data_IF_324846355167
#
_entry.id   IF_324846355167
#
_cell.length_a   1.000
_cell.length_b   1.000
_cell.length_c   1.000
_cell.angle_alpha   90.00
_cell.angle_beta   90.00
_cell.angle_gamma   90.00
#
_symmetry.space_group_name_H-M   'P 1'
#
loop_
_entity.id
_entity.type
_entity.pdbx_description
1 polymer ?
#
# COMPACT_ATOMS: atom_id res chain seq x y z
N UNK A 1 -3.85 18.02 -1.39
CA UNK A 1 -3.73 17.03 -0.85
C UNK A 1 -2.14 16.42 -0.81
N UNK A 2 -1.03 17.65 -1.56
CA UNK A 2 0.01 17.01 -1.74
C UNK A 2 0.44 17.12 0.09
N UNK A 3 0.25 18.09 0.95
CA UNK A 3 0.93 18.50 1.96
C UNK A 3 0.31 17.50 3.08
N UNK A 4 -0.97 16.90 2.81
CA UNK A 4 -1.21 16.05 3.78
C UNK A 4 -0.52 14.38 3.65
N UNK A 5 -0.02 13.80 2.51
CA UNK A 5 0.60 13.23 1.77
C UNK A 5 1.92 13.08 2.32
N UNK A 6 2.59 14.53 2.80
CA UNK A 6 3.78 14.78 2.81
C UNK A 6 4.05 14.78 4.45
N UNK A 7 3.04 15.15 5.26
CA UNK A 7 3.48 15.25 6.60
C UNK A 7 3.28 13.68 7.10
N UNK A 8 1.99 12.95 6.36
CA UNK A 8 2.17 11.44 6.63
C UNK A 8 3.22 10.94 6.48
N UNK A 9 3.59 10.96 5.02
CA UNK A 9 4.92 10.20 4.87
C UNK A 9 6.37 10.74 5.65
N UNK A 10 6.19 11.53 6.25
CA UNK A 10 7.05 12.01 7.52
C UNK A 10 7.48 11.81 8.55
N UNK A 11 6.06 11.61 9.16
CA UNK A 11 5.73 10.65 10.36
C UNK A 11 5.56 9.39 10.21
N UNK A 12 5.80 8.79 9.03
CA UNK A 12 6.54 6.97 8.70
C UNK A 12 7.57 6.97 8.53
N UNK A 13 8.80 8.39 8.09
CA UNK A 13 9.70 8.37 7.88
C UNK A 13 10.33 8.08 9.29
N UNK A 14 9.87 9.22 9.93
CA UNK A 14 11.07 9.24 11.69
C UNK A 14 10.48 8.17 12.05
N UNK A 15 9.04 7.62 12.31
CA UNK A 15 8.46 6.27 12.71
C UNK A 15 9.65 5.03 12.25
N UNK A 16 9.77 5.00 11.05
CA UNK A 16 10.61 3.97 10.68
C UNK A 16 12.03 4.16 10.64
N UNK A 17 12.64 5.09 10.84
CA UNK A 17 13.90 5.08 11.01
C UNK A 17 15.19 4.76 11.61
N UNK A 18 14.04 3.97 12.90
CA UNK A 18 15.33 3.81 13.61
C UNK A 18 15.03 2.21 13.49
N UNK A 19 14.53 1.70 12.07
CA UNK A 19 14.19 0.34 12.18
C UNK A 19 15.24 0.21 10.49
N UNK A 20 15.80 1.13 10.10
CA UNK A 20 16.38 1.51 8.56
C UNK A 20 17.75 0.73 9.01
N UNK A 21 18.68 0.85 10.16
CA UNK A 21 19.53 -0.29 10.01
C UNK A 21 19.47 -1.40 10.72
N UNK A 22 17.94 -2.33 11.31
CA UNK A 22 17.70 -3.62 11.16
C UNK A 22 17.31 -4.34 9.92
N UNK A 23 16.49 -5.32 9.64
CA UNK A 23 15.97 -6.46 8.71
C UNK A 23 14.79 -5.25 8.71
N UNK A 24 14.48 -5.45 7.49
CA UNK A 24 12.94 -4.33 7.04
C UNK A 24 12.06 -4.87 7.93
N UNK A 25 11.98 -6.14 7.97
CA UNK A 25 10.74 -6.65 8.81
C UNK A 25 10.67 -6.37 10.06
N UNK A 26 11.75 -5.81 11.23
CA UNK A 26 11.30 -5.19 12.08
C UNK A 26 10.08 -4.36 12.27
N UNK A 27 10.58 -2.94 11.61
CA UNK A 27 9.76 -1.80 10.46
C UNK A 27 8.26 -2.46 10.62
N UNK A 28 8.21 -2.99 9.40
CA UNK A 28 6.83 -3.85 9.23
C UNK A 28 6.29 -4.21 10.06
N UNK A 29 6.76 -4.91 11.00
CA UNK A 29 5.80 -6.06 12.51
C UNK A 29 5.53 -4.70 13.11
N UNK A 30 6.80 -3.61 13.65
CA UNK A 30 6.03 -2.65 14.43
C UNK A 30 4.73 -1.43 13.93
N UNK A 31 4.60 -1.48 12.70
CA UNK A 31 4.04 -0.54 12.11
C UNK A 31 2.28 -1.69 12.38
N UNK A 32 2.51 -2.84 12.12
CA UNK A 32 1.41 -3.61 11.84
C UNK A 32 1.14 -3.84 12.95
N UNK A 33 1.51 -4.17 14.80
CA UNK A 33 1.09 -3.77 15.92
C UNK A 33 0.22 -3.06 16.19
N UNK A 34 1.32 -1.28 16.02
CA UNK A 34 0.63 -0.31 15.95
C UNK A 34 -0.82 -0.01 15.36
N UNK A 35 -0.82 -0.55 13.79
CA UNK A 35 -1.63 -0.52 13.43
C UNK A 35 -3.23 -1.65 14.19
N UNK A 36 -3.08 -2.75 14.24
CA UNK A 36 -3.74 -3.52 14.93
C UNK A 36 -4.38 -2.77 15.91
N UNK A 37 -3.64 -2.39 17.05
CA UNK A 37 -3.94 -1.17 18.23
C UNK A 37 -4.98 -0.13 17.31
N UNK A 38 -4.27 0.31 16.78
CA UNK A 38 -4.92 1.45 16.05
C UNK A 38 -7.08 0.84 15.26
N UNK A 39 -6.73 0.28 14.67
CA UNK A 39 -8.32 -1.08 14.52
C UNK A 39 -9.18 -1.35 15.74
N UNK A 40 -8.75 -1.38 16.72
CA UNK A 40 -9.17 -2.05 17.91
C UNK A 40 -9.90 -0.70 18.47
N UNK A 41 -8.92 -0.02 18.51
CA UNK A 41 -9.80 1.78 19.28
C UNK A 41 -10.70 1.99 17.61
N UNK A 42 -10.39 2.38 16.74
CA UNK A 42 -11.48 2.71 15.43
C UNK A 42 -12.65 2.15 16.12
N UNK A 43 -12.92 0.49 16.02
CA UNK A 43 -13.74 -0.23 15.80
C UNK A 43 -14.59 -0.25 17.38
N UNK A 44 -13.99 0.42 18.24
CA UNK A 44 -14.24 -0.05 19.57
C UNK A 44 -14.95 1.55 19.68
N UNK A 45 -14.64 2.66 19.21
CA UNK A 45 -15.49 4.32 19.56
C UNK A 45 -16.82 4.23 18.62
N UNK A 46 -16.58 3.55 17.24
CA UNK A 46 -17.48 3.43 15.65
C UNK A 46 -18.63 2.42 16.49
N UNK A 47 -18.46 1.72 16.85
CA UNK A 47 -19.69 -0.04 16.92
C UNK A 47 -20.80 0.38 18.14
N UNK A 48 -21.04 0.04 18.31
CA UNK A 48 -22.43 -0.01 19.23
C UNK A 48 -22.30 -1.32 19.65
N UNK A 49 -21.31 -1.29 20.82
CA UNK A 49 -20.55 -2.80 21.72
C UNK A 49 -21.94 -3.08 22.47
N UNK A 50 -22.59 -2.22 22.91
CA UNK A 50 -24.04 -2.48 23.97
C UNK A 50 -25.19 -3.26 22.55
N UNK A 51 -25.42 -3.20 21.49
CA UNK A 51 -26.02 -4.04 20.83
C UNK A 51 -25.33 -4.97 20.19
N UNK A 52 -24.26 -4.77 19.83
CA UNK A 52 -23.45 -5.92 19.80
C UNK A 52 -23.15 -7.20 20.93
N UNK A 53 -23.09 -6.87 22.16
CA UNK A 53 -23.61 -7.99 22.84
C UNK A 53 -24.79 -8.73 22.86
N UNK A 54 -25.84 -7.67 23.61
CA UNK A 54 -27.22 -8.32 23.38
C UNK A 54 -27.38 -8.95 22.20
N UNK A 55 -26.91 -8.82 20.61
CA UNK A 55 -26.78 -9.63 19.74
C UNK A 55 -26.60 -10.93 19.88
N UNK A 56 -25.03 -11.04 20.45
CA UNK A 56 -24.37 -11.84 20.99
C UNK A 56 -25.01 -13.04 21.75
N UNK A 57 -25.62 -12.50 23.23
CA UNK A 57 -26.32 -13.57 23.87
C UNK A 57 -27.45 -14.22 23.22
N UNK A 58 -28.04 -13.22 22.54
CA UNK A 58 -29.47 -13.61 21.86
C UNK A 58 -28.61 -15.10 20.58
N UNK A 59 -27.72 -14.79 19.98
CA UNK A 59 -27.15 -16.24 19.28
C UNK A 59 -27.03 -17.12 20.22
N UNK A 60 -26.50 -16.72 21.23
CA UNK A 60 -25.80 -18.06 22.55
C UNK A 60 -27.14 -18.64 22.81
N UNK A 61 -28.23 -18.35 22.75
CA UNK A 61 -29.76 -18.81 23.54
C UNK A 61 -30.21 -19.62 22.61
N UNK A 62 -30.16 -19.27 21.24
CA UNK A 62 -30.59 -19.93 20.38
C UNK A 62 -29.75 -20.95 19.51
N UNK A 63 -28.31 -21.29 20.12
CA UNK A 63 -27.52 -22.62 20.16
C UNK A 63 -28.14 -23.50 21.13
N UNK A 64 -28.10 -22.34 22.63
CA UNK A 64 -28.56 -23.39 23.35
C UNK A 64 -30.25 -24.34 23.23
N UNK A 65 -31.36 -23.53 22.38
CA UNK A 65 -32.41 -24.01 22.26
C UNK A 65 -32.04 -25.17 21.66
N UNK A 66 -31.23 -24.90 19.85
CA UNK A 66 -31.06 -26.39 19.03
C UNK A 66 -30.83 -27.67 19.95
N UNK A 67 -29.68 -27.22 20.95
CA UNK A 67 -29.20 -27.95 21.53
C UNK A 67 -30.21 -29.22 22.63
N UNK A 68 -31.18 -28.19 23.05
CA UNK A 68 -32.23 -28.80 24.12
C UNK A 68 -33.32 -29.65 23.46
N UNK A 69 -34.22 -29.02 22.29
CA UNK A 69 -34.71 -29.31 20.91
C UNK A 69 -34.36 -30.15 19.87
N UNK A 70 -33.15 -31.71 20.11
CA UNK A 70 -32.63 -31.87 18.98
C UNK A 70 -33.79 -32.41 18.03
N UNK A 71 -34.92 -33.38 18.54
CA UNK A 71 -36.20 -34.61 18.21
C UNK A 71 -36.71 -33.85 17.74
N UNK A 72 -37.14 -32.44 17.57
CA UNK A 72 -38.06 -31.64 16.80
C UNK A 72 -37.90 -30.42 15.06
N UNK A 73 -37.23 -31.39 14.78
CA UNK A 73 -37.08 -30.81 12.94
C UNK A 73 -37.38 -29.04 12.81
N UNK A 74 -38.98 -28.90 13.00
CA UNK A 74 -39.03 -27.99 12.82
C UNK A 74 -38.70 -27.06 13.81
N UNK A 75 -38.60 -27.32 15.20
CA UNK A 75 -38.27 -26.21 15.64
C UNK A 75 -37.13 -25.83 15.63
N UNK A 76 -36.08 -27.05 15.57
CA UNK A 76 -34.83 -26.61 14.68
C UNK A 76 -34.80 -26.01 14.16
N UNK A 77 -35.33 -26.04 12.79
CA UNK A 77 -35.17 -25.39 11.41
C UNK A 77 -35.38 -23.54 11.75
N UNK A 78 -36.37 -23.67 12.42
CA UNK A 78 -36.68 -22.26 12.84
C UNK A 78 -35.84 -21.45 13.71
N UNK A 79 -35.21 -21.99 14.93
CA UNK A 79 -33.96 -22.03 15.63
C UNK A 79 -32.84 -21.25 14.89
N UNK A 80 -32.84 -22.52 13.52
CA UNK A 80 -31.46 -21.82 12.43
C UNK A 80 -31.79 -20.40 12.10
N UNK A 81 -32.98 -20.09 11.36
CA UNK A 81 -33.61 -18.78 10.99
C UNK A 81 -33.31 -17.74 11.96
N UNK A 82 -33.60 -18.38 13.14
CA UNK A 82 -33.73 -17.38 14.31
C UNK A 82 -31.78 -16.83 14.63
N UNK A 83 -30.83 -17.93 14.31
CA UNK A 83 -29.57 -17.39 14.00
C UNK A 83 -28.99 -16.57 13.66
N UNK A 84 -29.85 -16.89 12.12
CA UNK A 84 -28.99 -16.92 10.70
C UNK A 84 -29.34 -15.21 10.58
N UNK A 85 -30.89 -14.69 11.36
CA UNK A 85 -31.55 -13.18 11.02
C UNK A 85 -31.10 -12.50 12.49
N UNK A 86 -30.33 -13.06 13.85
CA UNK A 86 -29.46 -12.24 14.25
C UNK A 86 -27.78 -12.07 14.16
N UNK A 87 -27.48 -12.87 12.90
CA UNK A 87 -25.79 -12.86 12.68
C UNK A 87 -26.16 -11.84 11.37
N UNK A 88 -26.87 -12.04 10.77
CA UNK A 88 -27.11 -11.09 9.50
C UNK A 88 -27.59 -9.51 9.96
N UNK A 89 -28.26 -9.22 11.30
CA UNK A 89 -28.11 -8.40 12.49
C UNK A 89 -26.87 -7.76 13.09
N UNK A 90 -26.53 -8.76 13.83
CA UNK A 90 -24.68 -8.70 14.21
C UNK A 90 -23.65 -7.84 13.26
N UNK A 91 -23.84 -8.88 11.79
CA UNK A 91 -23.27 -8.12 10.76
C UNK A 91 -23.36 -6.13 10.11
N UNK A 92 -24.88 -6.47 10.44
CA UNK A 92 -25.47 -5.26 9.83
C UNK A 92 -24.44 -3.89 10.96
N UNK A 93 -24.60 -4.13 12.64
CA UNK A 93 -23.74 -3.31 13.07
C UNK A 93 -22.04 -3.16 13.15
N UNK A 94 -21.34 -4.12 12.46
CA UNK A 94 -20.29 -4.13 11.90
C UNK A 94 -19.94 -3.30 10.96
N UNK A 95 -20.97 -3.50 10.04
CA UNK A 95 -20.55 -2.54 8.81
C UNK A 95 -19.95 -0.76 8.49
N UNK A 96 -20.67 -0.78 9.73
CA UNK A 96 -19.94 1.14 9.65
C UNK A 96 -18.37 1.31 10.37
N UNK A 97 -18.46 0.44 11.54
CA UNK A 97 -17.04 0.51 11.93
C UNK A 97 -15.99 -0.21 11.19
N UNK A 98 -16.23 -0.93 9.77
CA UNK A 98 -15.66 -1.59 8.82
C UNK A 98 -15.45 -0.41 7.91
N UNK A 99 -16.68 0.49 7.53
CA UNK A 99 -15.98 1.30 6.55
C UNK A 99 -15.38 2.52 6.94
N UNK A 100 -15.46 2.82 8.31
CA UNK A 100 -14.47 3.59 9.17
C UNK A 100 -13.40 3.34 8.87
N UNK A 101 -13.00 2.20 8.99
CA UNK A 101 -11.44 1.34 9.24
C UNK A 101 -10.94 1.61 7.49
N UNK A 102 -11.34 1.62 6.90
CA UNK A 102 -10.80 1.63 5.50
C UNK A 102 -10.03 2.81 5.35
N UNK A 103 -10.88 3.81 5.74
CA UNK A 103 -9.78 5.11 5.86
C UNK A 103 -8.32 5.07 6.27
N UNK A 104 -8.24 4.63 7.50
CA UNK A 104 -6.76 4.45 7.86
C UNK A 104 -5.86 3.39 7.44
N UNK A 105 -6.53 1.78 7.07
CA UNK A 105 -5.80 1.09 6.55
C UNK A 105 -5.60 1.40 5.07
N UNK A 106 -6.53 2.28 3.83
CA UNK A 106 -5.70 2.97 2.69
C UNK A 106 -4.51 3.89 3.33
N UNK A 107 -4.75 4.50 4.35
CA UNK A 107 -2.92 5.25 4.55
C UNK A 107 -2.04 4.87 4.58
N UNK A 108 -2.30 3.86 5.27
CA UNK A 108 -0.92 2.79 5.72
C UNK A 108 -0.73 2.01 5.02
N UNK A 109 -1.34 1.12 3.93
CA UNK A 109 -1.27 0.37 2.76
C UNK A 109 -0.67 1.22 1.98
N UNK A 110 -0.66 2.79 2.00
CA UNK A 110 -0.36 3.35 0.77
C UNK A 110 1.42 3.51 1.37
N UNK A 111 1.44 4.04 2.62
CA UNK A 111 2.77 4.44 2.94
C UNK A 111 3.38 2.95 3.20
N UNK A 112 2.53 2.22 3.47
CA UNK A 112 3.99 0.68 3.40
C UNK A 112 4.25 -0.05 1.89
N UNK A 113 3.45 0.31 1.24
CA UNK A 113 3.43 0.11 -0.63
C UNK A 113 4.73 0.51 -0.69
N UNK A 114 5.21 1.77 -0.92
CA UNK A 114 5.86 2.72 -1.40
C UNK A 114 7.32 2.52 -0.70
N UNK A 115 7.17 1.58 0.59
CA UNK A 115 9.00 0.77 1.12
C UNK A 115 9.06 -0.34 0.85
N UNK A 116 7.79 -1.42 0.47
CA UNK A 116 7.93 -2.75 1.25
C UNK A 116 7.27 -3.62 -0.54
N UNK A 117 6.61 -3.29 -1.22
CA UNK A 117 6.16 -3.39 -2.93
C UNK A 117 7.54 -3.67 -3.23
N UNK A 118 7.96 -2.67 -3.86
CA UNK A 118 9.07 -2.62 -4.35
C UNK A 118 10.79 -2.11 -3.89
N UNK A 119 11.60 -2.15 -4.07
CA UNK A 119 13.18 -1.83 -3.34
C UNK A 119 13.89 -1.24 -4.47
N UNK A 120 14.82 -0.27 -3.84
CA UNK A 120 15.45 0.54 -4.49
C UNK A 120 16.92 -0.14 -5.44
N UNK A 121 17.22 0.19 -6.58
CA UNK A 121 18.54 -0.45 -7.13
C UNK A 121 19.51 -0.73 -6.23
N UNK A 122 20.05 -1.61 -6.48
CA UNK A 122 21.81 -2.16 -6.01
C UNK A 122 22.58 -1.56 -6.57
N UNK A 123 23.80 -1.18 -6.03
CA UNK A 123 25.05 -0.82 -7.35
C UNK A 123 25.66 -2.17 -7.68
N UNK A 124 25.34 -2.01 -9.01
CA UNK A 124 25.45 -3.17 -10.14
C UNK A 124 24.30 -3.70 -10.82
N UNK A 125 22.93 -3.03 -10.10
CA UNK A 125 21.60 -3.73 -10.70
C UNK A 125 21.05 -2.51 -12.18
N UNK A 126 20.42 -2.85 -13.17
CA UNK A 126 19.69 -2.26 -13.96
C UNK A 126 17.95 -2.29 -13.86
N UNK A 127 17.75 -0.95 -13.82
CA UNK A 127 15.96 -0.76 -14.43
C UNK A 127 15.48 -0.16 -15.54
N UNK A 128 14.59 -0.61 -16.09
CA UNK A 128 13.83 -0.10 -17.46
C UNK A 128 13.12 1.46 -16.73
N UNK A 129 13.30 2.24 -17.53
CA UNK A 129 12.58 3.59 -17.52
C UNK A 129 11.61 3.54 -18.34
N UNK A 130 10.39 3.95 -18.94
CA UNK A 130 9.26 4.07 -19.20
C UNK A 130 8.61 5.29 -19.46
N UNK A 131 8.97 6.10 -20.47
CA UNK A 131 8.13 6.87 -20.78
C UNK A 131 7.18 7.02 -21.56
N UNK A 132 5.97 7.67 -21.21
CA UNK A 132 4.39 7.77 -22.42
C UNK A 132 4.23 9.34 -22.10
N UNK A 133 4.03 9.58 -23.24
CA UNK A 133 3.78 10.41 -24.08
C UNK A 133 1.85 10.44 -23.76
N UNK A 134 1.52 11.86 -23.65
CA UNK A 134 0.33 12.46 -23.64
C UNK A 134 -0.80 11.78 -24.73
N UNK A 135 -2.36 11.72 -25.28
CA UNK A 135 -2.52 11.14 -26.33
C UNK A 135 -2.79 12.27 -27.16
N UNK A 136 -2.65 13.36 -27.29
CA UNK A 136 -2.11 14.44 -28.03
C UNK A 136 -1.33 14.34 -28.62
N UNK A 137 0.25 13.74 -28.27
CA UNK A 137 1.39 13.77 -28.82
C UNK A 137 2.09 12.53 -29.61
N UNK A 138 2.22 12.95 -30.97
CA UNK A 138 3.07 11.98 -31.53
C UNK A 138 4.81 11.92 -31.03
N UNK A 139 5.05 10.86 -30.81
CA UNK A 139 6.54 10.57 -30.69
C UNK A 139 7.62 10.89 -32.15
N UNK A 140 7.51 10.76 -32.85
CA UNK A 140 8.08 10.56 -34.12
C UNK A 140 8.53 12.29 -34.92
N UNK A 141 7.88 13.48 -33.65
CA UNK A 141 7.97 14.17 -34.25
C UNK A 141 8.44 15.16 -33.32
N UNK A 142 8.91 14.12 -32.47
CA UNK A 142 9.77 15.14 -31.12
C UNK A 142 11.17 14.73 -30.43
N UNK A 143 12.05 15.59 -30.80
CA UNK A 143 13.73 15.02 -30.19
C UNK A 143 13.43 14.84 -28.86
N UNK A 144 13.79 13.29 -28.27
CA UNK A 144 14.08 12.84 -26.89
C UNK A 144 15.44 12.71 -26.73
N UNK A 145 15.93 13.38 -25.41
CA UNK A 145 17.18 12.93 -25.10
C UNK A 145 17.34 12.46 -23.82
N UNK A 146 17.90 11.50 -23.07
CA UNK A 146 18.02 11.29 -22.12
C UNK A 146 19.67 11.40 -21.01
N UNK A 147 19.47 12.15 -20.03
CA UNK A 147 20.77 12.62 -19.35
C UNK A 147 20.58 11.66 -17.98
N UNK A 148 21.84 11.43 -17.72
CA UNK A 148 21.68 10.49 -16.59
C UNK A 148 22.61 11.80 -15.46
N UNK A 149 22.86 11.31 -14.16
CA UNK A 149 23.89 11.67 -13.47
C UNK A 149 24.91 10.77 -13.25
N UNK A 150 26.07 10.85 -12.45
CA UNK A 150 27.64 10.53 -12.26
C UNK A 150 27.23 9.24 -11.98
N UNK A 151 25.73 9.12 -11.08
CA UNK A 151 25.86 7.44 -10.16
C UNK A 151 25.09 6.48 -10.58
N UNK A 152 24.25 6.94 -12.03
CA UNK A 152 23.62 6.48 -12.91
C UNK A 152 24.23 6.31 -14.50
N UNK A 153 24.11 4.73 -14.81
CA UNK A 153 24.66 4.96 -16.06
C UNK A 153 23.36 4.28 -17.56
N UNK A 154 23.39 5.23 -18.27
CA UNK A 154 22.78 5.02 -19.42
C UNK A 154 23.09 3.82 -20.23
N UNK A 155 22.83 2.71 -20.24
CA UNK A 155 23.00 1.05 -20.85
C UNK A 155 22.92 0.94 -22.05
N UNK A 156 21.32 1.37 -22.53
CA UNK A 156 20.89 1.52 -24.19
C UNK A 156 20.73 2.53 -24.81
N UNK A 157 20.64 2.57 -26.29
CA UNK A 157 20.44 4.02 -26.66
C UNK A 157 18.39 3.88 -26.38
N UNK A 158 17.70 5.22 -26.39
CA UNK A 158 16.45 4.89 -26.46
C UNK A 158 15.53 4.51 -27.32
N UNK A 159 14.47 3.60 -27.04
CA UNK A 159 13.93 2.88 -28.02
C UNK A 159 12.57 3.25 -28.30
N UNK A 160 12.14 3.85 -29.48
CA UNK A 160 10.77 4.67 -29.79
C UNK A 160 9.98 3.72 -29.73
N UNK A 161 8.79 3.81 -29.32
CA UNK A 161 7.67 2.45 -29.69
C UNK A 161 6.26 3.11 -29.95
N UNK A 162 5.96 4.41 -31.35
CA UNK A 162 5.04 5.14 -31.43
C UNK A 162 3.88 4.47 -31.51
N UNK A 163 3.32 2.90 -31.47
CA UNK A 163 2.03 2.59 -31.11
C UNK A 163 1.46 2.22 -29.81
N UNK A 164 2.61 2.48 -28.76
CA UNK A 164 2.42 2.40 -27.40
C UNK A 164 2.75 4.14 -27.23
N UNK A 165 2.66 4.87 -27.61
CA UNK A 165 3.51 6.50 -27.61
C UNK A 165 4.39 6.34 -26.48
N UNK A 166 5.40 5.54 -26.20
CA UNK A 166 6.14 4.63 -25.47
C UNK A 166 7.70 5.13 -25.69
N UNK A 167 8.72 5.95 -24.96
CA UNK A 167 10.33 5.47 -25.38
C UNK A 167 10.73 4.74 -23.78
N UNK A 168 11.70 3.78 -24.22
CA UNK A 168 12.11 2.93 -23.11
C UNK A 168 13.67 2.52 -23.11
N UNK A 169 14.07 3.03 -22.23
CA UNK A 169 15.87 3.01 -21.92
C UNK A 169 15.86 2.38 -21.03
N UNK A 170 17.62 1.65 -20.68
CA UNK A 170 17.93 1.00 -19.48
C UNK A 170 19.34 1.95 -18.62
N UNK A 171 18.79 1.97 -17.46
CA UNK A 171 19.79 2.70 -16.54
C UNK A 171 20.29 1.48 -15.68
N UNK A 172 21.50 2.02 -15.53
CA UNK A 172 22.54 0.93 -15.16
C UNK A 172 23.05 2.05 -13.19
N UNK A 173 22.32 1.34 -12.20
CA UNK A 173 22.90 1.47 -11.37
C UNK A 173 24.70 1.62 -10.62
N UNK A 174 25.25 2.69 -10.11
CA UNK A 174 26.69 2.83 -10.47
C UNK A 174 27.29 2.98 -8.57
N UNK A 175 26.86 4.32 -7.75
CA UNK A 175 27.15 4.36 -6.96
C UNK A 175 25.45 4.70 -6.07
N UNK A 176 25.93 3.80 -4.71
CA UNK A 176 24.53 4.63 -3.57
C UNK A 176 24.50 5.62 -3.60
N UNK A 177 23.37 6.22 -3.70
CA UNK A 177 22.79 7.57 -3.96
C UNK A 177 21.31 7.75 -4.33
N UNK A 178 20.57 9.16 -4.18
CA UNK A 178 19.70 9.79 -5.57
C UNK A 178 20.26 10.20 -6.33
N UNK A 179 19.85 9.54 -7.20
CA UNK A 179 20.55 10.08 -8.29
C UNK A 179 19.48 10.62 -9.66
N UNK A 180 19.59 11.88 -10.40
CA UNK A 180 18.41 12.09 -10.90
C UNK A 180 18.80 11.72 -12.89
N UNK A 181 17.73 11.36 -13.49
CA UNK A 181 17.42 11.18 -14.66
C UNK A 181 16.91 12.13 -14.94
N UNK A 182 17.32 12.74 -15.69
CA UNK A 182 17.08 14.14 -16.94
C UNK A 182 16.46 13.84 -18.07
N UNK A 183 14.98 13.47 -18.25
CA UNK A 183 14.38 13.28 -19.79
C UNK A 183 13.75 14.88 -20.23
N UNK A 184 15.01 14.85 -21.17
CA UNK A 184 14.37 16.37 -22.49
C UNK A 184 13.46 16.17 -23.25
N UNK A 185 12.36 16.40 -23.53
CA UNK A 185 11.30 16.03 -24.47
C UNK A 185 10.63 17.78 -25.52
N UNK A 186 11.49 17.54 -26.46
CA UNK A 186 11.38 19.18 -27.01
C UNK A 186 11.88 19.92 -26.17
N UNK A 187 11.14 20.93 -25.88
CA UNK A 187 11.81 22.14 -24.24
C UNK A 187 11.54 21.99 -23.34
N UNK A 188 10.65 20.61 -23.10
CA UNK A 188 10.41 20.46 -21.29
C UNK A 188 11.76 19.68 -21.21
N UNK A 189 11.96 19.65 -19.60
CA UNK A 189 13.41 19.00 -18.84
C UNK A 189 12.09 18.24 -17.74
N UNK A 190 12.51 17.10 -17.69
CA UNK A 190 11.62 16.86 -16.77
C UNK A 190 12.80 15.42 -15.58
N UNK A 191 13.08 15.71 -14.14
CA UNK A 191 14.20 15.52 -13.73
C UNK A 191 13.70 14.21 -12.49
N UNK A 192 13.44 12.97 -12.77
CA UNK A 192 13.06 12.10 -11.88
C UNK A 192 14.01 11.46 -10.87
N UNK A 193 13.99 11.75 -9.96
CA UNK A 193 14.98 10.97 -8.98
C UNK A 193 15.09 9.29 -9.06
N UNK A 194 15.99 8.53 -9.20
CA UNK A 194 16.26 6.93 -9.05
C UNK A 194 16.82 6.74 -7.82
N UNK A 195 16.77 5.89 -6.75
CA UNK A 195 17.33 5.85 -5.22
C UNK A 195 18.13 4.33 -5.60
N UNK A 196 19.76 4.60 -5.64
CA UNK A 196 20.25 3.17 -5.41
C UNK A 196 20.84 3.45 -4.11
N UNK A 197 19.73 2.05 -3.01
CA UNK A 197 20.24 1.80 -2.09
C UNK A 197 20.50 0.23 -1.78
N UNK A 198 21.19 -0.42 -0.55
CA UNK A 198 20.89 -1.75 -0.23
C UNK A 198 19.92 -1.49 1.32
N UNK A 199 19.90 -0.61 1.81
CA UNK A 199 18.60 -0.13 2.81
C UNK A 199 17.38 -0.10 2.27
N UNK A 200 16.03 -0.31 2.91
CA UNK A 200 14.76 0.21 2.50
C UNK A 200 14.46 1.35 2.30
N UNK A 201 14.28 1.87 1.43
CA UNK A 201 13.58 3.18 1.19
C UNK A 201 12.76 3.20 0.14
N UNK A 202 12.33 4.96 0.64
CA UNK A 202 11.30 4.84 -0.26
C UNK A 202 11.03 4.91 -1.76
N UNK A 203 10.56 4.10 -2.22
CA UNK A 203 10.28 4.28 -3.86
C UNK A 203 9.65 4.19 -4.43
N UNK A 204 9.20 5.28 -5.93
CA UNK A 204 8.13 5.17 -6.95
C UNK A 204 8.00 4.68 -7.95
N UNK A 205 7.03 3.43 -8.24
CA UNK A 205 7.34 2.68 -9.72
C UNK A 205 6.76 3.85 -10.57
N UNK A 206 5.76 4.81 -9.93
CA UNK A 206 5.10 5.39 -11.22
C UNK A 206 4.96 6.97 -10.83
N UNK A 207 5.37 7.78 -11.96
CA UNK A 207 4.86 9.42 -11.51
C UNK A 207 4.09 9.57 -12.73
N UNK A 208 3.10 10.19 -12.75
CA UNK A 208 1.91 10.40 -13.33
C UNK A 208 1.30 11.93 -13.04
N UNK A 209 0.59 12.59 -13.67
CA UNK A 209 -0.18 13.49 -13.58
C UNK A 209 -1.03 13.68 -12.58
N UNK A 210 -1.41 14.86 -11.84
CA UNK A 210 -1.94 14.67 -10.37
C UNK A 210 -3.54 14.35 -10.48
N UNK A 211 -3.95 13.54 -9.86
CA UNK A 211 -4.62 12.82 -9.69
C UNK A 211 -5.27 12.08 -8.07
N UNK A 212 -6.50 11.65 -7.82
CA UNK A 212 -7.22 11.25 -6.25
C UNK A 212 -6.39 9.88 -6.13
N UNK A 213 -6.51 8.60 -7.12
CA UNK A 213 -5.54 7.59 -6.87
C UNK A 213 -4.18 8.11 -6.85
N UNK A 214 -3.54 8.66 -7.77
CA UNK A 214 -2.00 9.28 -7.77
C UNK A 214 -1.94 9.60 -6.39
N UNK A 215 -2.28 10.73 -5.46
CA UNK A 215 -2.45 11.41 -4.19
C UNK A 215 -2.60 10.01 -3.09
N UNK A 216 -2.89 8.66 -3.17
CA UNK A 216 -3.43 7.64 -2.54
C UNK A 216 -2.18 7.01 -2.76
N UNK A 217 -2.08 6.25 -4.08
CA UNK A 217 -0.96 5.21 -4.55
C UNK A 217 0.29 5.85 -3.79
N UNK A 218 0.83 6.89 -4.21
CA UNK A 218 1.99 7.67 -3.89
C UNK A 218 1.83 8.74 -3.38
N UNK A 219 1.88 9.13 -2.10
CA UNK A 219 2.09 9.53 -1.26
C UNK A 219 3.31 10.60 -0.84
N UNK A 220 3.37 11.78 -1.38
CA UNK A 220 4.79 12.38 -0.77
C UNK A 220 5.33 12.27 -2.23
N UNK A 221 5.24 11.66 -3.39
CA UNK A 221 5.46 11.81 -4.79
C UNK A 221 5.27 13.29 -5.26
N UNK A 222 5.80 13.79 -5.72
CA UNK A 222 5.85 15.38 -7.09
C UNK A 222 5.23 14.78 -8.07
N UNK A 223 4.23 15.21 -8.56
CA UNK A 223 3.66 14.67 -9.83
C UNK A 223 3.80 15.29 -11.24
N UNK A 224 3.72 14.85 -12.14
CA UNK A 224 3.80 15.66 -13.35
C UNK A 224 3.30 17.22 -13.51
N UNK A 225 3.57 17.99 -13.86
CA UNK A 225 2.93 19.24 -14.11
C UNK A 225 2.32 18.71 -15.30
N UNK A 226 0.67 19.59 -15.11
CA UNK A 226 -0.66 19.81 -15.86
C UNK A 226 -0.38 20.07 -17.12
N UNK A 227 0.34 20.63 -17.20
CA UNK A 227 1.07 21.38 -18.97
C UNK A 227 2.26 20.67 -19.55
N UNK A 228 2.51 19.36 -18.41
CA UNK A 228 3.72 18.13 -19.21
C UNK A 228 2.97 17.25 -20.41
N UNK A 229 4.02 17.32 -21.59
CA UNK A 229 3.53 16.50 -22.95
C UNK A 229 3.40 15.08 -22.54
N UNK A 230 3.73 14.32 -21.14
CA UNK A 230 3.91 13.05 -20.29
C UNK A 230 3.35 13.36 -19.84
N UNK A 231 2.45 11.68 -19.81
CA UNK A 231 1.29 11.15 -19.31
C UNK A 231 1.79 10.44 -17.54
N UNK A 232 3.12 9.49 -18.07
CA UNK A 232 3.65 8.73 -17.30
C UNK A 232 4.83 8.64 -17.21
N UNK A 233 5.87 8.98 -16.35
CA UNK A 233 7.42 8.03 -16.81
C UNK A 233 7.16 6.97 -15.53
N UNK A 234 7.41 5.35 -16.01
CA UNK A 234 7.55 4.59 -14.65
C UNK A 234 8.87 3.79 -14.94
N UNK A 235 9.39 3.63 -14.02
CA UNK A 235 10.38 2.61 -13.77
C UNK A 235 10.17 1.03 -12.88
N UNK A 236 10.97 0.66 -14.05
CA UNK A 236 10.85 -1.38 -13.28
C UNK A 236 11.38 -1.33 -12.26
N UNK A 237 11.46 -0.98 -10.99
CA UNK A 237 12.16 -1.60 -9.73
C UNK A 237 12.00 -3.07 -9.32
N UNK A 238 13.01 -3.95 -8.85
CA UNK A 238 12.75 -5.43 -8.57
C UNK A 238 11.79 -5.44 -7.22
N UNK A 239 11.03 -6.36 -7.04
CA UNK A 239 10.09 -7.03 -6.17
C UNK A 239 11.12 -6.70 -4.60
N UNK A 240 10.26 -6.50 -3.88
CA UNK A 240 10.66 -6.39 -2.39
C UNK A 240 10.10 -7.91 -1.69
N UNK A 241 11.29 -8.84 -1.43
CA UNK A 241 10.18 -10.13 -0.57
C UNK A 241 10.85 -9.87 0.22
N UNK A 242 10.22 -10.15 1.28
CA UNK A 242 10.91 -10.27 2.57
C UNK A 242 10.82 -11.90 3.30
N UNK A 243 12.34 -12.12 3.66
CA UNK A 243 12.54 -13.69 4.50
C UNK A 243 11.89 -13.67 6.05
N UNK A 244 10.99 -14.50 6.07
CA UNK A 244 10.07 -14.56 7.53
C UNK A 244 10.73 -16.18 7.48
N UNK A 245 11.36 -16.90 9.01
CA UNK A 245 11.86 -18.16 8.84
C UNK A 245 11.87 -18.98 7.53
N UNK A 246 13.26 -18.32 7.24
CA UNK A 246 13.56 -18.78 5.67
C UNK A 246 12.47 -19.34 3.96
N UNK A 247 11.45 -18.51 4.38
CA UNK A 247 10.45 -18.43 3.41
C UNK A 247 10.25 -16.59 3.26
N UNK A 248 10.30 -16.86 1.17
CA UNK A 248 10.08 -15.53 0.61
C UNK A 248 8.64 -15.37 0.83
N UNK A 249 7.88 -14.03 1.57
CA UNK A 249 6.38 -13.79 1.63
C UNK A 249 6.66 -12.30 1.06
N UNK A 250 5.84 -12.20 0.61
CA UNK A 250 4.95 -10.59 0.30
C UNK A 250 4.72 -9.90 1.41
N UNK A 251 5.02 -8.62 1.79
CA UNK A 251 4.61 -7.94 2.53
C UNK A 251 3.11 -7.37 3.63
N UNK A 252 2.28 -7.66 2.20
CA UNK A 252 0.73 -7.61 3.09
C UNK A 252 0.13 -8.94 3.45
N UNK A 253 1.44 -10.12 3.25
CA UNK A 253 0.81 -11.38 4.52
C UNK A 253 1.18 -10.89 5.41
N UNK A 254 2.38 -10.48 5.47
CA UNK A 254 3.34 -10.39 7.16
C UNK A 254 2.59 -9.41 8.05
N UNK A 255 2.16 -8.27 7.14
CA UNK A 255 1.16 -7.10 7.98
C UNK A 255 -0.09 -7.59 8.12
N UNK A 256 -0.69 -8.26 7.57
CA UNK A 256 -2.03 -8.52 7.53
C UNK A 256 -2.58 -9.54 9.02
N UNK A 257 -1.72 -10.72 8.78
CA UNK A 257 -1.15 -11.93 9.79
C UNK A 257 -0.86 -11.15 11.39
N UNK A 258 0.13 -10.02 11.27
CA UNK A 258 0.43 -9.49 12.16
C UNK A 258 -0.70 -8.11 12.99
N UNK A 259 -0.55 -7.58 11.96
CA UNK A 259 -2.05 -6.89 12.51
C UNK A 259 -3.30 -7.33 13.15
N UNK A 260 -3.70 -8.37 12.76
CA UNK A 260 -4.65 -9.39 13.01
C UNK A 260 -4.65 -9.91 14.78
N UNK A 261 -3.05 -10.60 14.61
CA UNK A 261 -2.68 -11.22 15.73
C UNK A 261 -2.85 -9.93 16.72
N UNK A 262 -1.99 -9.06 16.45
CA UNK A 262 -2.06 -7.91 17.49
C UNK A 262 -3.72 -7.30 17.67
N UNK A 263 -4.08 -7.04 17.17
CA UNK A 263 -4.90 -6.53 17.54
C UNK A 263 -5.73 -7.58 18.41
N UNK A 264 -6.22 -9.15 17.75
CA UNK A 264 -6.89 -10.15 18.71
C UNK A 264 -6.21 -10.14 19.88
N UNK A 265 -5.09 -10.33 20.43
CA UNK A 265 -4.39 -10.55 22.04
C UNK A 265 -4.84 -9.21 22.76
N UNK A 266 -5.28 -8.15 22.08
CA UNK A 266 -4.97 -6.96 22.57
C UNK A 266 -6.59 -6.52 22.97
N UNK A 267 -7.36 -7.22 22.32
CA UNK A 267 -8.65 -6.98 22.51
C UNK A 267 -9.28 -7.18 24.12
N UNK A 268 -8.86 -8.02 24.79
CA UNK A 268 -9.27 -8.28 26.04
C UNK A 268 -8.65 -6.86 26.86
N UNK A 269 -7.64 -5.90 26.47
CA UNK A 269 -7.35 -4.84 27.40
C UNK A 269 -8.15 -3.87 27.42
N UNK A 270 -8.62 -3.69 26.01
CA UNK A 270 -9.28 -2.79 25.58
C UNK A 270 -11.23 -3.12 25.34
N UNK A 271 -11.10 -3.80 26.41
CA UNK A 271 -12.73 -4.95 26.78
C UNK A 271 -13.55 -4.82 25.26
N UNK A 272 -13.12 -5.11 23.78
CA UNK A 272 -14.36 -4.81 23.09
C UNK A 272 -14.41 -6.26 22.78
N UNK A 273 -15.29 -6.46 22.63
CA UNK A 273 -16.30 -7.43 21.97
C UNK A 273 -16.12 -7.70 20.39
N UNK A 274 -15.53 -8.19 19.78
CA UNK A 274 -15.00 -8.84 18.56
C UNK A 274 -15.62 -9.81 18.42
#
# INVERSE_FOLDING_TARGET
>A
MQFIGDNITRAFDVALSPFGAVSPLWGLLAVSIVTGVIMVLVFKHTSNQQAIRKTKDKISAHFLEVRLFKDDLALMLDSQIRILRCTLTYMKYSVAPMLVMIVPVILIMAQLGIRYDRRALKPGENAIVKVTCDDSVSIGDIPVSVETADGLRLETPLLHIPAQREVDFRVGAVTEGEHAVSVRFGDEQLKTPIIVSNKVQRVYPVRSRPGLMAAVLAPGQRPLPDSSKLKEIRIEFPSQELAVFGWRTNWLVIFFVASILAGYLLKGVFKVSL
#
